data_IF_695574602007
#
_entry.id   IF_695574602007
#
_cell.length_a   1.000
_cell.length_b   1.000
_cell.length_c   1.000
_cell.angle_alpha   90.00
_cell.angle_beta   90.00
_cell.angle_gamma   90.00
#
_symmetry.space_group_name_H-M   'P 1'
#
loop_
_entity.id
_entity.type
_entity.pdbx_description
1 polymer ?
#
# COMPACT_ATOMS: atom_id res chain seq x y z
N UNK A 1 19.89 -22.92 4.49
CA UNK A 1 20.74 -22.99 3.34
C UNK A 1 20.35 -23.32 1.92
N UNK A 2 19.63 -24.12 1.89
CA UNK A 2 18.66 -24.32 0.67
C UNK A 2 18.46 -22.74 -0.27
N UNK A 3 17.52 -21.89 0.56
CA UNK A 3 17.21 -20.76 0.01
C UNK A 3 18.40 -19.90 -0.56
N UNK A 4 19.78 -20.08 -0.02
CA UNK A 4 21.11 -19.54 -0.66
C UNK A 4 21.10 -19.83 -2.42
N UNK A 5 20.69 -20.90 -2.12
CA UNK A 5 20.94 -21.89 -4.04
C UNK A 5 20.19 -21.56 -4.63
N UNK A 6 18.51 -20.97 -4.25
CA UNK A 6 17.72 -20.59 -5.23
C UNK A 6 18.17 -19.09 -6.08
N UNK A 7 17.35 -19.04 -7.02
CA UNK A 7 17.45 -18.22 -8.31
C UNK A 7 16.08 -17.35 -8.23
N UNK A 8 16.05 -16.16 -7.75
CA UNK A 8 14.50 -15.46 -8.27
C UNK A 8 14.61 -15.40 -9.49
N UNK A 9 13.07 -15.30 -9.93
CA UNK A 9 12.21 -15.87 -11.40
C UNK A 9 12.28 -16.74 -11.95
N UNK A 10 13.74 -17.43 -11.28
CA UNK A 10 13.33 -19.35 -12.16
C UNK A 10 13.17 -19.59 -11.07
N UNK A 11 13.30 -19.39 -9.75
CA UNK A 11 12.80 -20.97 -8.44
C UNK A 11 11.34 -20.16 -7.70
N UNK A 12 10.36 -19.11 -8.39
CA UNK A 12 9.85 -18.40 -7.05
C UNK A 12 8.43 -19.19 -6.56
N UNK A 13 8.30 -20.53 -7.38
CA UNK A 13 7.03 -21.32 -6.88
C UNK A 13 8.00 -21.78 -5.33
N UNK A 14 9.21 -22.36 -4.99
CA UNK A 14 10.07 -22.78 -4.38
C UNK A 14 10.53 -22.13 -3.81
N UNK A 15 10.86 -20.77 -4.05
CA UNK A 15 10.96 -19.66 -3.02
C UNK A 15 9.40 -19.31 -2.17
N UNK A 16 8.61 -19.52 -2.63
CA UNK A 16 7.36 -19.15 -2.11
C UNK A 16 7.47 -20.16 -1.05
N UNK A 17 7.20 -21.46 -1.61
CA UNK A 17 6.63 -22.88 -0.69
C UNK A 17 7.59 -22.66 0.30
N UNK A 18 9.09 -22.25 0.14
CA UNK A 18 10.06 -22.19 1.45
C UNK A 18 9.96 -21.59 2.13
N UNK A 19 9.50 -19.87 2.09
CA UNK A 19 9.11 -19.50 2.91
C UNK A 19 7.49 -19.00 3.42
N UNK A 20 6.43 -19.83 2.59
CA UNK A 20 5.48 -20.36 3.62
C UNK A 20 5.57 -21.01 4.48
N UNK A 21 6.37 -21.95 4.43
CA UNK A 21 6.73 -23.20 5.03
C UNK A 21 7.68 -22.45 6.77
N UNK A 22 7.99 -21.41 6.38
CA UNK A 22 9.12 -20.92 7.32
C UNK A 22 8.26 -19.91 8.19
N UNK A 23 7.24 -18.72 7.78
CA UNK A 23 6.30 -18.29 8.36
C UNK A 23 5.58 -18.76 9.03
N UNK A 24 4.88 -19.81 8.77
CA UNK A 24 3.19 -20.10 9.03
C UNK A 24 3.52 -21.71 9.95
N UNK A 25 4.48 -22.15 9.28
CA UNK A 25 4.98 -23.46 10.44
C UNK A 25 5.92 -23.79 11.63
N UNK A 26 6.86 -23.25 10.73
CA UNK A 26 8.61 -23.07 12.08
C UNK A 26 8.95 -21.84 13.07
N UNK A 27 7.89 -20.94 12.54
CA UNK A 27 8.76 -19.05 12.79
C UNK A 27 7.41 -19.60 14.35
N UNK A 28 6.00 -20.13 14.19
CA UNK A 28 5.40 -20.09 15.31
C UNK A 28 6.02 -20.77 16.28
N UNK A 29 6.74 -21.62 16.44
CA UNK A 29 6.97 -22.65 17.11
C UNK A 29 8.43 -22.32 18.17
N UNK A 30 8.75 -21.31 17.38
CA UNK A 30 9.91 -20.69 17.94
C UNK A 30 9.36 -19.54 19.40
N UNK A 31 10.20 -19.58 20.04
CA UNK A 31 10.16 -17.64 21.35
C UNK A 31 10.06 -16.26 20.10
N UNK A 32 10.33 -16.33 19.35
CA UNK A 32 10.34 -15.17 18.14
C UNK A 32 9.06 -14.97 17.63
N UNK A 33 8.50 -16.50 17.24
CA UNK A 33 7.13 -16.15 17.02
C UNK A 33 5.73 -15.96 17.49
N UNK A 34 5.65 -15.76 18.75
CA UNK A 34 5.16 -15.03 19.28
C UNK A 34 5.32 -13.53 19.27
N UNK A 35 6.47 -12.71 19.42
CA UNK A 35 6.82 -11.50 19.41
C UNK A 35 6.29 -11.14 18.14
N UNK A 36 6.56 -11.54 16.88
CA UNK A 36 5.94 -11.51 15.32
C UNK A 36 4.57 -11.18 15.49
N UNK A 37 3.93 -12.22 16.09
CA UNK A 37 2.08 -12.36 16.77
C UNK A 37 1.82 -10.67 16.81
N UNK A 38 2.47 -10.32 17.46
CA UNK A 38 2.48 -8.98 18.19
C UNK A 38 2.06 -7.67 17.38
N UNK A 39 3.27 -7.82 16.55
CA UNK A 39 3.39 -6.81 15.44
C UNK A 39 2.08 -6.36 14.07
N UNK A 40 1.27 -5.76 14.43
CA UNK A 40 0.32 -5.23 13.75
C UNK A 40 0.80 -4.74 12.31
N UNK A 41 1.26 -5.15 11.37
CA UNK A 41 1.57 -4.10 10.17
C UNK A 41 0.87 -3.58 9.24
N UNK A 42 1.34 -2.15 9.09
CA UNK A 42 -0.26 -1.76 8.17
C UNK A 42 0.29 -1.45 6.69
N UNK A 43 -1.23 -2.12 6.18
CA UNK A 43 -0.77 -2.80 4.52
C UNK A 43 -2.18 -2.18 3.98
N UNK A 44 -2.38 -2.07 2.85
CA UNK A 44 -3.52 -1.48 2.21
C UNK A 44 -4.41 -1.09 2.86
N UNK A 45 -5.24 -2.32 3.66
CA UNK A 45 -6.48 -2.37 3.97
C UNK A 45 -6.57 -1.28 5.27
N UNK A 46 -5.79 -1.48 6.00
CA UNK A 46 -5.59 -0.48 7.16
C UNK A 46 -4.99 1.09 6.57
N UNK A 47 -4.97 1.38 5.62
CA UNK A 47 -4.81 2.99 5.12
C UNK A 47 -6.45 2.89 4.87
N UNK A 48 -7.13 2.62 3.77
CA UNK A 48 -8.05 2.42 3.82
C UNK A 48 -8.95 2.45 4.91
N UNK A 49 -9.10 1.86 6.10
CA UNK A 49 -9.33 1.69 7.54
C UNK A 49 -8.92 2.96 8.38
N UNK A 50 -7.66 4.29 8.26
CA UNK A 50 -7.49 5.30 8.46
C UNK A 50 -8.21 6.33 7.83
N UNK A 51 -8.20 6.59 6.39
CA UNK A 51 -9.03 7.05 5.45
C UNK A 51 -10.68 7.17 5.71
N UNK A 52 -11.04 6.32 6.45
CA UNK A 52 -12.46 6.34 6.73
C UNK A 52 -12.52 6.89 8.13
N UNK A 53 -11.75 6.63 8.67
CA UNK A 53 -11.51 7.33 10.23
C UNK A 53 -11.89 8.38 10.34
N UNK A 54 -10.72 9.13 9.44
CA UNK A 54 -10.44 10.39 9.00
C UNK A 54 -12.19 10.95 8.40
N UNK A 55 -12.32 10.51 7.07
CA UNK A 55 -13.81 10.93 6.68
C UNK A 55 -15.13 10.90 8.06
N UNK A 56 -15.13 9.99 8.84
CA UNK A 56 -15.93 10.11 9.46
C UNK A 56 -15.66 10.90 10.55
N UNK A 57 -14.53 10.97 11.28
CA UNK A 57 -14.25 12.26 12.30
C UNK A 57 -14.51 13.38 11.81
N UNK A 58 -14.46 13.88 10.62
CA UNK A 58 -14.56 15.32 9.92
C UNK A 58 -15.76 15.16 8.89
N UNK A 59 -16.89 14.47 8.75
CA UNK A 59 -17.75 14.41 8.26
C UNK A 59 -17.98 15.11 7.36
N UNK A 60 -16.65 14.06 6.33
CA UNK A 60 -16.72 15.06 5.05
C UNK A 60 -17.05 13.46 4.13
N UNK A 61 -17.81 13.39 3.06
CA UNK A 61 -17.31 12.39 1.85
C UNK A 61 -16.09 12.13 1.62
N UNK A 62 -16.01 10.72 0.90
CA UNK A 62 -14.52 10.43 0.07
C UNK A 62 -14.24 11.48 -1.42
N UNK A 63 -15.25 11.59 -1.42
CA UNK A 63 -15.15 12.89 -2.51
C UNK A 63 -14.57 13.68 -2.31
N UNK A 64 -14.40 14.00 -0.98
CA UNK A 64 -13.92 15.56 -0.57
C UNK A 64 -12.05 15.45 -0.17
N UNK A 65 -11.94 14.31 -0.22
CA UNK A 65 -10.29 13.75 0.10
C UNK A 65 -9.28 13.60 -0.90
N UNK A 66 -7.99 14.07 -0.64
CA UNK A 66 -7.14 13.96 -1.68
C UNK A 66 -6.11 13.01 -1.25
N UNK A 67 -5.83 11.85 -1.02
CA UNK A 67 -4.98 11.01 -1.15
C UNK A 67 -3.58 10.70 -1.98
N UNK A 68 -2.29 10.78 -1.40
CA UNK A 68 -1.38 10.47 -2.40
C UNK A 68 -0.54 9.29 -2.00
N UNK A 69 -0.14 8.12 -2.66
CA UNK A 69 0.39 6.88 -2.71
C UNK A 69 1.26 6.39 -3.78
N UNK A 70 2.34 5.79 -3.86
CA UNK A 70 3.60 5.22 -4.56
C UNK A 70 3.18 3.87 -5.13
N UNK A 71 2.80 2.94 -4.00
CA UNK A 71 2.91 1.39 -4.37
C UNK A 71 2.06 0.27 -3.77
N UNK A 72 2.33 -0.71 -4.17
CA UNK A 72 1.39 -1.59 -3.74
C UNK A 72 0.63 -1.66 -2.52
N UNK A 73 1.15 -0.80 -1.29
CA UNK A 73 0.60 -0.53 -0.38
C UNK A 73 -0.38 0.64 -0.06
N UNK A 74 -0.54 1.80 -1.21
CA UNK A 74 -1.46 2.51 -1.47
C UNK A 74 -2.41 1.81 -2.13
N UNK A 75 -2.50 1.49 -3.38
CA UNK A 75 -3.72 1.11 -4.43
C UNK A 75 -5.02 0.85 -4.12
N UNK A 76 -5.15 0.41 -2.57
CA UNK A 76 -6.60 0.41 -2.42
C UNK A 76 -6.95 1.55 -1.72
N UNK A 77 -6.47 2.33 -0.77
CA UNK A 77 -6.81 3.95 -0.93
C UNK A 77 -7.00 4.77 -1.82
N UNK A 78 -5.95 4.45 -2.69
CA UNK A 78 -5.72 5.62 -4.02
C UNK A 78 -7.45 5.05 -4.85
N UNK A 79 -7.64 3.45 -4.74
CA UNK A 79 -8.78 3.07 -5.64
C UNK A 79 -10.24 3.78 -4.89
N UNK A 80 -10.02 3.51 -3.33
CA UNK A 80 -11.31 4.08 -2.39
C UNK A 80 -11.64 5.63 -2.51
N UNK A 81 -10.84 6.68 -2.61
CA UNK A 81 -11.06 7.31 -3.37
C UNK A 81 -11.44 8.07 -4.72
N UNK A 82 -10.70 7.38 -5.39
CA UNK A 82 -10.76 7.48 -6.99
C UNK A 82 -12.26 7.25 -7.15
N UNK A 83 -12.91 5.96 -6.69
CA UNK A 83 -13.92 5.36 -6.77
C UNK A 83 -15.23 6.65 -6.65
N UNK A 84 -15.07 6.93 -5.21
CA UNK A 84 -15.74 8.10 -4.54
C UNK A 84 -15.85 9.10 -5.42
N UNK A 85 -15.46 9.46 -6.57
CA UNK A 85 -14.90 11.03 -7.33
C UNK A 85 -13.90 11.78 -6.40
N UNK A 86 -13.12 11.41 -6.03
CA UNK A 86 -11.89 12.33 -4.84
C UNK A 86 -10.76 12.26 -5.81
N UNK A 87 -9.89 13.19 -5.22
CA UNK A 87 -8.36 12.81 -6.02
C UNK A 87 -7.47 12.15 -5.61
N UNK A 88 -7.33 11.02 -5.75
CA UNK A 88 -6.14 10.19 -5.89
C UNK A 88 -4.76 10.44 -6.62
N UNK A 89 -3.56 10.73 -6.12
CA UNK A 89 -2.53 11.10 -6.66
C UNK A 89 -1.29 9.57 -6.55
N UNK A 90 -1.15 9.21 -7.87
CA UNK A 90 0.18 8.37 -7.86
C UNK A 90 1.51 9.13 -7.71
N UNK A 91 2.11 9.61 -6.87
CA UNK A 91 3.22 10.33 -6.74
C UNK A 91 4.80 9.34 -7.40
N UNK A 92 5.23 9.47 -8.09
CA UNK A 92 6.40 8.91 -8.51
C UNK A 92 6.27 7.45 -8.75
N UNK A 93 4.99 6.79 -8.73
CA UNK A 93 4.46 5.31 -8.75
C UNK A 93 4.64 4.42 -9.72
N UNK A 94 4.56 3.52 -9.02
CA UNK A 94 4.91 2.12 -9.74
C UNK A 94 3.52 1.55 -10.11
N UNK A 95 3.75 0.35 -11.17
CA UNK A 95 2.38 -0.46 -11.99
C UNK A 95 1.21 -0.73 -11.05
N UNK A 96 1.88 -0.72 -9.73
CA UNK A 96 0.40 -1.25 -8.83
C UNK A 96 -0.22 -0.73 -8.47
N UNK A 97 0.47 1.13 -8.83
CA UNK A 97 -0.87 2.01 -8.06
C UNK A 97 -1.57 3.32 -9.21
N UNK A 98 -0.53 3.67 -10.19
CA UNK A 98 -1.00 3.89 -11.33
C UNK A 98 -2.29 3.55 -11.82
N UNK A 99 -2.66 2.37 -12.09
CA UNK A 99 -3.93 1.92 -12.12
C UNK A 99 -5.23 2.52 -11.81
N UNK A 100 -4.95 2.62 -10.33
CA UNK A 100 -6.03 2.71 -9.44
C UNK A 100 -5.88 4.16 -9.02
N UNK A 101 -5.71 5.44 -9.21
CA UNK A 101 -5.20 6.73 -9.27
C UNK A 101 -5.92 7.58 -10.43
N UNK A 102 -6.57 8.79 -9.79
CA UNK A 102 -7.13 9.69 -10.63
C UNK A 102 -6.08 10.43 -11.58
N UNK A 103 -5.12 10.57 -11.10
CA UNK A 103 -4.04 11.38 -12.00
C UNK A 103 -2.36 10.72 -11.47
N UNK A 104 -1.46 10.74 -12.27
CA UNK A 104 -0.19 10.65 -11.92
C UNK A 104 0.72 11.87 -11.78
N UNK A 105 1.86 11.80 -10.63
CA UNK A 105 2.37 12.82 -11.02
C UNK A 105 3.95 12.82 -10.64
N UNK A 106 4.72 12.60 -11.80
CA UNK A 106 6.09 12.72 -11.64
C UNK A 106 6.75 13.55 -11.57
N UNK A 107 7.86 13.84 -10.47
CA UNK A 107 8.49 14.97 -9.80
C UNK A 107 9.78 14.53 -9.04
N UNK A 108 10.46 15.70 -9.25
CA UNK A 108 11.00 15.65 -8.14
C UNK A 108 11.17 16.19 -6.62
N UNK A 109 9.78 16.90 -6.34
CA UNK A 109 10.01 17.93 -5.79
C UNK A 109 8.01 17.54 -5.14
N UNK A 110 7.63 16.95 -3.93
CA UNK A 110 6.88 17.02 -3.39
C UNK A 110 6.02 18.27 -3.33
N UNK A 111 6.57 19.38 -3.73
CA UNK A 111 5.60 20.81 -3.39
C UNK A 111 4.89 20.56 -4.79
N UNK A 112 5.75 20.00 -5.46
CA UNK A 112 4.80 20.23 -7.06
C UNK A 112 2.95 19.36 -6.94
N UNK A 113 2.90 19.22 -5.82
CA UNK A 113 1.30 19.03 -5.61
C UNK A 113 0.77 20.12 -5.50
N UNK A 114 1.17 20.92 -5.11
CA UNK A 114 0.56 22.03 -4.84
C UNK A 114 -0.33 22.67 -6.31
N UNK A 115 0.62 22.74 -7.14
CA UNK A 115 -0.24 22.89 -8.37
C UNK A 115 -1.49 21.88 -8.71
N UNK A 116 -1.36 20.86 -8.34
CA UNK A 116 -2.86 19.73 -8.49
C UNK A 116 -3.72 20.47 -7.58
N UNK A 117 -3.52 20.87 -6.08
CA UNK A 117 -3.90 21.07 -4.79
C UNK A 117 -5.02 22.07 -5.41
N UNK A 118 -4.33 22.94 -5.92
CA UNK A 118 -4.20 24.26 -6.24
C UNK A 118 -5.65 24.80 -6.88
N UNK A 119 -5.46 23.02 -8.03
CA UNK A 119 -6.89 23.44 -9.05
C UNK A 119 -8.13 22.63 -9.10
N UNK A 120 -8.25 21.32 -7.69
CA UNK A 120 -9.07 20.69 -7.53
C UNK A 120 -10.16 21.15 -6.46
N UNK A 121 -11.35 20.80 -7.65
CA UNK A 121 -12.63 21.75 -6.65
C UNK A 121 -13.06 21.44 -5.28
#
# INVERSE_FOLDING_TARGET
QEILTMRPVADDAKIKQYLDDFFWKKLPTTSLGAAIKEVKPVGGQRKVDALNTFAETYYQPLSDWVVVGDSITDFRMLQAVEQAGGLAIAFNANEYALSYSTMGLASIAISDLTEALAEWP
#
